data_IF_177916292843
#
_entry.id   IF_177916292843
#
_cell.length_a   1.000
_cell.length_b   1.000
_cell.length_c   1.000
_cell.angle_alpha   90.00
_cell.angle_beta   90.00
_cell.angle_gamma   90.00
#
_symmetry.space_group_name_H-M   'P 1'
#
loop_
_entity.id
_entity.type
_entity.pdbx_description
1 polymer ?
#
# COMPACT_ATOMS: atom_id res chain seq x y z
N UNK A 1 -29.58 -16.80 7.64
CA UNK A 1 -28.62 -17.13 6.62
C UNK A 1 -27.30 -17.62 7.52
N UNK A 2 -27.37 -18.32 8.73
CA UNK A 2 -26.41 -18.41 9.44
C UNK A 2 -26.34 -20.39 9.11
N UNK A 3 -25.51 -20.40 8.12
CA UNK A 3 -24.88 -22.22 7.78
C UNK A 3 -23.85 -21.93 6.73
N UNK A 4 -22.80 -21.41 7.29
CA UNK A 4 -21.56 -21.57 6.14
C UNK A 4 -20.24 -21.37 7.10
N UNK A 5 -20.28 -22.11 8.54
CA UNK A 5 -19.07 -21.87 8.88
C UNK A 5 -18.57 -23.08 9.08
N UNK A 6 -18.91 -24.30 8.71
CA UNK A 6 -18.60 -25.97 8.60
C UNK A 6 -17.28 -26.00 7.40
N UNK A 7 -16.23 -26.20 8.62
CA UNK A 7 -15.19 -27.19 7.78
C UNK A 7 -13.81 -26.46 7.05
N UNK A 8 -13.76 -25.34 7.59
CA UNK A 8 -12.20 -25.05 7.15
C UNK A 8 -11.73 -25.78 8.31
N UNK A 9 -10.91 -26.80 7.66
CA UNK A 9 -9.96 -27.12 8.23
C UNK A 9 -9.07 -26.88 9.54
N UNK A 10 -9.18 -27.49 10.44
CA UNK A 10 -8.14 -26.37 11.18
C UNK A 10 -6.71 -25.95 11.22
N UNK A 11 -6.37 -27.09 11.03
CA UNK A 11 -4.91 -27.19 9.82
C UNK A 11 -4.31 -25.89 8.78
N UNK A 12 -5.82 -25.70 7.97
CA UNK A 12 -5.54 -24.55 7.30
C UNK A 12 -5.66 -22.98 7.71
N UNK A 13 -6.46 -22.65 8.59
CA UNK A 13 -6.53 -21.22 9.70
C UNK A 13 -5.15 -21.67 10.59
N UNK A 14 -4.32 -22.54 11.12
CA UNK A 14 -3.67 -22.37 11.73
C UNK A 14 -2.00 -21.88 10.53
N UNK A 15 -2.26 -22.60 9.38
CA UNK A 15 -1.40 -22.28 8.24
C UNK A 15 -1.28 -21.24 7.63
N UNK A 16 -2.79 -20.11 7.45
CA UNK A 16 -2.63 -19.39 7.20
C UNK A 16 -2.42 -18.04 7.72
N UNK A 17 -2.43 -18.40 9.33
CA UNK A 17 -2.06 -16.93 10.56
C UNK A 17 -0.28 -16.92 10.29
N UNK A 18 -0.01 -18.41 10.09
CA UNK A 18 1.95 -18.68 10.20
C UNK A 18 1.92 -18.05 9.03
N UNK A 19 1.49 -18.40 7.68
CA UNK A 19 1.96 -17.26 6.16
C UNK A 19 2.08 -15.92 6.66
N UNK A 20 1.05 -15.77 7.14
CA UNK A 20 0.81 -14.02 7.23
C UNK A 20 1.66 -13.30 8.40
N UNK A 21 1.77 -13.90 9.51
CA UNK A 21 2.77 -13.42 10.57
C UNK A 21 4.46 -13.56 10.09
N UNK A 22 4.48 -14.54 8.95
CA UNK A 22 5.89 -14.83 8.68
C UNK A 22 5.84 -13.51 7.34
N UNK A 23 4.71 -13.55 6.32
CA UNK A 23 4.99 -12.26 5.32
C UNK A 23 5.01 -10.98 6.01
N UNK A 24 4.72 -10.73 6.75
CA UNK A 24 4.42 -9.73 7.53
C UNK A 24 5.37 -9.00 8.30
N UNK A 25 6.07 -10.13 8.90
CA UNK A 25 7.72 -10.14 9.95
C UNK A 25 8.50 -9.45 8.88
N UNK A 26 8.32 -10.24 7.33
CA UNK A 26 9.30 -9.80 6.06
C UNK A 26 9.29 -8.67 5.59
N UNK A 27 7.83 -8.34 5.70
CA UNK A 27 7.48 -6.77 5.05
C UNK A 27 8.05 -5.53 6.47
N UNK A 28 8.03 -5.73 7.59
CA UNK A 28 8.23 -5.34 8.77
C UNK A 28 9.62 -4.95 8.73
N UNK A 29 10.80 -5.94 8.73
CA UNK A 29 12.18 -6.01 8.40
C UNK A 29 12.55 -5.05 7.28
N UNK A 30 11.87 -4.65 6.38
CA UNK A 30 12.28 -4.18 4.78
C UNK A 30 13.87 -4.76 4.44
N UNK A 31 14.10 -5.45 4.75
CA UNK A 31 15.40 -6.49 3.81
C UNK A 31 14.91 -6.51 2.90
N UNK A 32 13.87 -6.92 2.62
CA UNK A 32 13.36 -7.77 1.03
C UNK A 32 12.23 -7.08 0.54
N UNK A 33 12.17 -6.99 -0.69
CA UNK A 33 11.23 -6.18 -1.66
C UNK A 33 9.66 -6.42 -1.08
N UNK A 34 9.02 -5.81 -0.40
CA UNK A 34 7.52 -5.71 0.53
C UNK A 34 6.33 -6.58 -0.49
N UNK A 35 6.62 -6.32 -2.07
CA UNK A 35 5.56 -6.31 -3.31
C UNK A 35 6.15 -8.22 -3.55
N UNK A 36 7.63 -8.67 -3.51
CA UNK A 36 7.75 -9.55 -3.39
C UNK A 36 7.29 -10.54 -2.85
N UNK A 37 7.68 -10.49 -1.49
CA UNK A 37 7.12 -11.36 -0.50
C UNK A 37 5.43 -11.17 -0.39
N UNK A 38 5.09 -10.03 -0.25
CA UNK A 38 3.63 -10.17 -0.23
C UNK A 38 3.13 -11.17 -1.97
N UNK A 39 3.49 -11.10 -2.74
CA UNK A 39 3.41 -12.16 -4.09
C UNK A 39 3.49 -13.39 -3.97
N UNK A 40 5.11 -13.78 -2.97
CA UNK A 40 4.86 -15.09 -2.43
C UNK A 40 4.12 -15.26 -1.42
N UNK A 41 3.58 -14.80 -0.40
CA UNK A 41 2.54 -15.58 0.61
C UNK A 41 1.57 -15.78 -0.25
N UNK A 42 0.98 -14.26 -1.20
CA UNK A 42 -0.23 -15.42 -1.75
C UNK A 42 0.03 -16.53 -2.21
N UNK A 43 0.86 -16.70 -3.69
CA UNK A 43 1.28 -17.81 -3.66
C UNK A 43 1.20 -19.02 -2.96
N UNK A 44 2.02 -19.04 -1.82
CA UNK A 44 1.49 -19.97 -1.26
C UNK A 44 0.24 -20.44 -0.87
N UNK A 45 -0.48 -19.41 -0.51
CA UNK A 45 -2.01 -19.61 0.25
C UNK A 45 -2.98 -20.24 -1.30
N UNK A 46 -2.60 -19.92 -2.43
CA UNK A 46 -3.27 -20.46 -3.38
C UNK A 46 -2.79 -21.91 -3.97
N UNK A 47 -1.04 -22.17 -3.80
CA UNK A 47 -0.63 -23.66 -4.11
C UNK A 47 -1.19 -24.71 -3.25
N UNK A 48 -1.61 -24.20 -1.98
CA UNK A 48 -2.06 -25.24 -1.00
C UNK A 48 -3.39 -25.11 -1.01
N UNK A 49 -4.13 -24.71 -1.37
CA UNK A 49 -5.56 -24.69 -1.63
C UNK A 49 -6.46 -23.69 -0.55
N UNK A 50 -5.80 -22.94 -0.13
CA UNK A 50 -6.28 -22.01 1.25
C UNK A 50 -7.58 -21.32 0.95
N UNK A 51 -6.82 -20.74 -0.37
CA UNK A 51 -7.20 -19.01 -1.19
C UNK A 51 -7.39 -19.73 -2.71
N UNK A 52 -9.18 -19.85 -3.07
CA UNK A 52 -9.44 -20.75 -4.40
C UNK A 52 -8.31 -19.04 -5.71
N UNK A 53 -7.93 -19.59 -6.60
CA UNK A 53 -7.61 -18.91 -7.45
C UNK A 53 -8.47 -17.37 -8.32
N UNK A 54 -9.53 -18.22 -8.43
CA UNK A 54 -10.57 -17.71 -8.98
C UNK A 54 -11.38 -17.13 -8.11
N UNK A 55 -11.47 -16.98 -7.03
CA UNK A 55 -12.25 -16.53 -5.71
C UNK A 55 -11.21 -15.46 -5.39
N UNK A 56 -9.63 -15.62 -5.52
CA UNK A 56 -9.12 -14.46 -5.31
C UNK A 56 -8.98 -13.46 -6.26
N UNK A 57 -8.85 -13.77 -7.03
CA UNK A 57 -9.19 -12.62 -8.80
C UNK A 57 -10.45 -11.83 -8.63
N UNK A 58 -11.02 -12.53 -8.28
CA UNK A 58 -12.75 -11.69 -8.41
C UNK A 58 -13.36 -11.22 -7.09
N UNK A 59 -12.94 -11.31 -5.98
CA UNK A 59 -13.89 -11.38 -5.11
C UNK A 59 -12.76 -10.62 -3.65
N UNK A 60 -11.29 -11.04 -3.73
CA UNK A 60 -10.30 -10.59 -2.95
C UNK A 60 -9.40 -9.01 -3.25
N UNK A 61 -9.48 -9.39 -5.06
CA UNK A 61 -8.68 -8.15 -5.31
C UNK A 61 -9.62 -6.72 -5.79
N UNK A 62 -9.30 -5.87 -5.06
CA UNK A 62 -9.90 -4.51 -5.35
C UNK A 62 -9.19 -3.78 -6.32
N UNK A 63 -10.06 -4.04 -7.30
CA UNK A 63 -9.49 -3.58 -8.53
C UNK A 63 -10.08 -1.98 -8.21
N UNK A 64 -11.54 -1.29 -8.25
CA UNK A 64 -11.40 -0.28 -7.55
C UNK A 64 -10.47 0.66 -6.92
N UNK A 65 -9.74 -0.04 -5.83
CA UNK A 65 -8.79 0.70 -5.24
C UNK A 65 -7.30 1.03 -5.87
N UNK A 66 -7.05 -0.68 -6.25
CA UNK A 66 -5.72 -0.72 -7.19
C UNK A 66 -5.57 0.51 -8.42
N UNK A 67 -6.92 0.72 -9.49
CA UNK A 67 -7.05 1.63 -10.39
C UNK A 67 -7.20 3.26 -9.78
N UNK A 68 -7.74 3.14 -8.76
CA UNK A 68 -7.71 4.40 -8.15
C UNK A 68 -6.22 4.99 -7.70
N UNK A 69 -5.41 4.12 -6.73
CA UNK A 69 -4.11 4.40 -6.67
C UNK A 69 -3.06 4.30 -7.72
N UNK A 70 -2.89 3.58 -8.92
CA UNK A 70 -2.22 3.61 -9.52
C UNK A 70 -3.13 5.53 -10.78
N UNK A 71 -4.48 5.67 -10.72
CA UNK A 71 -4.93 7.09 -11.35
C UNK A 71 -3.92 7.81 -10.66
N UNK A 72 -3.80 8.33 -9.24
CA UNK A 72 -3.18 8.98 -8.19
C UNK A 72 -1.96 9.16 -8.61
N UNK A 73 -1.48 7.90 -8.66
CA UNK A 73 0.36 8.06 -8.94
C UNK A 73 0.27 9.14 -10.17
N UNK A 74 -0.38 8.37 -11.36
CA UNK A 74 0.15 9.51 -12.84
C UNK A 74 -0.16 10.28 -12.54
N UNK A 75 -1.65 10.81 -12.01
CA UNK A 75 -1.45 12.39 -11.93
C UNK A 75 -0.16 13.10 -11.09
N UNK A 76 0.18 12.33 -9.53
CA UNK A 76 1.67 13.08 -8.96
C UNK A 76 2.58 13.19 -10.11
N UNK A 77 2.71 11.90 -10.93
CA UNK A 77 4.14 11.97 -11.42
C UNK A 77 3.93 13.37 -12.54
N UNK A 78 2.89 13.05 -13.43
CA UNK A 78 2.96 14.18 -13.98
C UNK A 78 2.70 15.91 -13.62
N UNK A 79 1.79 16.00 -12.31
CA UNK A 79 2.24 17.04 -11.79
C UNK A 79 3.56 17.63 -11.16
N UNK A 80 3.94 16.29 -11.47
CA UNK A 80 5.59 16.73 -10.70
C UNK A 80 6.34 17.02 -11.81
N UNK A 81 6.00 16.61 -12.80
CA UNK A 81 6.92 16.65 -14.12
C UNK A 81 7.01 18.16 -14.70
N UNK A 82 5.65 18.65 -14.57
CA UNK A 82 5.01 20.53 -14.94
C UNK A 82 5.88 21.36 -14.02
N UNK A 83 6.73 21.04 -13.24
CA UNK A 83 7.99 21.98 -12.37
C UNK A 83 6.93 22.37 -10.96
N UNK A 84 5.12 21.89 -11.06
CA UNK A 84 4.30 22.46 -10.05
C UNK A 84 5.03 22.75 -8.69
N UNK A 85 5.30 21.76 -8.20
CA UNK A 85 6.23 20.75 -6.93
C UNK A 85 7.24 22.03 -6.91
N UNK A 86 8.04 22.17 -7.66
CA UNK A 86 9.39 23.02 -7.78
C UNK A 86 9.06 24.12 -7.27
N UNK A 87 7.66 24.55 -8.33
CA UNK A 87 7.29 26.33 -8.08
C UNK A 87 7.13 26.42 -6.66
N UNK A 88 6.41 25.31 -6.05
CA UNK A 88 5.57 25.36 -4.60
C UNK A 88 6.63 25.71 -3.69
N UNK A 89 7.24 24.24 -3.62
CA UNK A 89 8.93 24.61 -2.91
C UNK A 89 9.59 25.75 -3.12
N UNK A 90 10.01 26.21 -4.29
CA UNK A 90 11.00 27.73 -4.22
C UNK A 90 10.08 28.64 -3.28
N UNK A 91 8.68 28.71 -3.64
CA UNK A 91 7.95 29.85 -3.09
C UNK A 91 8.06 29.25 -1.24
N UNK A 92 7.44 28.06 -0.77
CA UNK A 92 7.51 28.13 0.35
C UNK A 92 8.97 28.19 1.16
N UNK A 93 10.24 27.90 0.54
CA UNK A 93 11.34 28.01 0.79
C UNK A 93 11.82 29.58 0.90
N UNK A 94 11.57 30.79 0.07
CA UNK A 94 11.71 31.88 -0.13
C UNK A 94 10.61 32.66 1.46
N UNK A 95 9.11 32.23 1.34
CA UNK A 95 8.42 32.86 2.89
C UNK A 95 9.40 32.17 3.91
N UNK A 96 9.84 31.22 4.25
CA UNK A 96 10.21 30.85 5.37
C UNK A 96 12.11 31.22 5.69
N UNK A 97 12.43 32.56 4.97
CA UNK A 97 13.67 33.21 4.72
C UNK A 97 14.97 31.78 4.95
N UNK A 98 14.72 30.91 4.92
CA UNK A 98 15.64 30.02 4.50
C UNK A 98 15.49 28.77 6.07
N UNK A 99 14.72 29.40 7.09
CA UNK A 99 14.71 28.88 8.49
C UNK A 99 14.08 26.90 7.91
N UNK A 100 14.88 26.48 8.57
CA UNK A 100 14.30 24.59 8.52
C UNK A 100 13.18 24.29 8.94
N UNK A 101 13.13 24.62 10.71
CA UNK A 101 11.65 24.68 11.05
C UNK A 101 10.52 25.67 10.17
N UNK A 102 10.79 26.79 9.50
CA UNK A 102 9.34 27.33 9.21
C UNK A 102 9.59 26.52 7.82
N UNK A 103 10.33 26.25 6.66
CA UNK A 103 10.00 25.51 5.76
C UNK A 103 9.21 24.21 5.69
N UNK A 104 9.58 23.49 6.79
CA UNK A 104 9.22 22.09 7.42
C UNK A 104 7.48 22.33 7.82
N UNK A 105 7.01 23.84 8.64
CA UNK A 105 6.37 23.59 8.76
C UNK A 105 4.90 24.51 7.38
N UNK A 106 5.89 25.25 6.83
CA UNK A 106 5.02 25.68 5.72
C UNK A 106 4.60 24.33 4.64
N UNK A 107 5.58 23.57 4.31
CA UNK A 107 5.51 22.24 3.32
C UNK A 107 4.69 21.37 4.03
N UNK A 108 4.62 21.26 5.18
CA UNK A 108 3.61 20.60 5.90
C UNK A 108 2.39 21.50 6.18
N UNK A 109 2.08 22.44 6.20
CA UNK A 109 0.07 23.10 6.13
C UNK A 109 0.34 22.72 4.65
N UNK A 110 0.92 23.17 3.15
CA UNK A 110 0.98 23.01 2.14
C UNK A 110 0.41 21.53 2.02
N UNK A 111 1.06 20.66 2.78
CA UNK A 111 0.41 19.06 2.30
C UNK A 111 -0.74 18.87 2.99
N UNK A 112 -1.17 19.36 4.07
CA UNK A 112 -1.88 19.02 5.22
C UNK A 112 -3.34 19.98 4.01
N UNK A 113 -3.35 20.98 3.67
CA UNK A 113 -4.31 21.66 2.33
C UNK A 113 -4.41 21.15 0.90
N UNK A 114 -3.81 20.40 0.72
CA UNK A 114 -3.59 20.12 -0.58
C UNK A 114 -3.77 17.96 -0.48
N UNK A 115 -3.36 17.74 0.61
CA UNK A 115 -3.75 15.69 0.63
C UNK A 115 -5.21 15.59 0.51
#
# INVERSE_FOLDING_TARGET
MEQSAHEVANWQYYFAIAVFLITYGFIISEKLNRAVIALFGAAIMIIFGVVDLHTAFTSHIQWETITLLIGMMILVHITSQSGVFEFVAIKAAKAADGKPIRILLLLSLLTAVGS
#
